data_IF_152956425902
#
_entry.id   IF_152956425902
#
_cell.length_a   1.000
_cell.length_b   1.000
_cell.length_c   1.000
_cell.angle_alpha   90.00
_cell.angle_beta   90.00
_cell.angle_gamma   90.00
#
_symmetry.space_group_name_H-M   'P 1'
#
loop_
_entity.id
_entity.type
_entity.pdbx_description
1 polymer ?
#
# COMPACT_ATOMS: atom_id res chain seq x y z
N UNK A 1 -16.61 17.04 16.87
CA UNK A 1 -17.10 15.93 16.84
C UNK A 1 -16.26 14.49 17.78
N UNK A 2 -16.86 13.52 18.40
CA UNK A 2 -16.35 12.61 18.63
C UNK A 2 -16.58 11.49 18.33
N UNK A 3 -15.27 10.69 18.71
CA UNK A 3 -14.56 9.31 18.20
C UNK A 3 -15.84 8.71 17.60
N UNK A 4 -16.46 8.31 18.38
CA UNK A 4 -18.09 7.47 17.60
C UNK A 4 -18.73 7.85 16.58
N UNK A 5 -19.02 9.34 16.90
CA UNK A 5 -19.87 11.12 15.68
C UNK A 5 -18.94 10.51 14.48
N UNK A 6 -17.56 10.31 14.94
CA UNK A 6 -17.12 10.32 13.24
C UNK A 6 -16.70 9.02 12.87
N UNK A 7 -16.70 8.39 13.49
CA UNK A 7 -16.63 6.20 13.35
C UNK A 7 -17.94 6.21 12.56
N UNK A 8 -19.25 6.89 12.81
CA UNK A 8 -20.66 6.56 12.35
C UNK A 8 -20.36 7.33 11.27
N UNK A 9 -20.14 8.76 11.21
CA UNK A 9 -20.28 9.10 9.59
C UNK A 9 -19.42 9.17 8.68
N UNK A 10 -18.24 8.43 8.98
CA UNK A 10 -17.33 7.73 7.94
C UNK A 10 -17.61 6.76 7.39
N UNK A 11 -18.03 5.51 8.02
CA UNK A 11 -19.00 4.40 8.00
C UNK A 11 -20.32 4.61 7.06
N UNK A 12 -20.95 5.31 7.41
CA UNK A 12 -21.94 5.76 6.72
C UNK A 12 -21.47 6.22 5.28
N UNK A 13 -20.34 6.92 5.21
CA UNK A 13 -20.17 7.22 3.89
C UNK A 13 -19.57 6.77 3.42
N UNK A 14 -18.95 5.84 3.87
CA UNK A 14 -18.54 4.56 3.22
C UNK A 14 -19.42 3.42 2.26
N UNK A 15 -20.45 3.19 3.51
CA UNK A 15 -21.49 2.29 2.47
C UNK A 15 -22.00 3.06 1.39
N UNK A 16 -22.28 4.40 2.02
CA UNK A 16 -22.81 5.15 0.87
C UNK A 16 -22.69 4.99 -0.59
N UNK A 17 -21.50 5.33 -0.62
CA UNK A 17 -20.37 5.46 -1.80
C UNK A 17 -20.48 3.80 -1.92
N UNK A 18 -19.94 2.38 -1.22
CA UNK A 18 -19.85 1.24 -2.15
C UNK A 18 -21.55 1.37 -2.67
N UNK A 19 -22.60 1.39 -1.76
CA UNK A 19 -23.62 1.02 -2.08
C UNK A 19 -24.15 1.39 -4.10
N UNK A 20 -23.10 2.76 -3.88
CA UNK A 20 -23.46 3.84 -5.42
C UNK A 20 -22.91 3.20 -6.41
N UNK A 21 -21.52 3.09 -5.62
CA UNK A 21 -20.50 2.32 -7.29
C UNK A 21 -21.66 1.10 -7.32
N UNK A 22 -21.91 0.38 -6.56
CA UNK A 22 -22.10 -0.99 -7.31
C UNK A 22 -23.95 -1.17 -7.47
N UNK A 23 -24.35 -0.15 -7.45
CA UNK A 23 -25.69 0.62 -8.20
C UNK A 23 -26.22 1.27 -9.37
N UNK A 24 -25.01 1.97 -9.77
CA UNK A 24 -24.56 2.98 -10.77
C UNK A 24 -23.31 2.69 -11.85
N UNK A 25 -22.37 2.56 -11.02
CA UNK A 25 -21.16 2.71 -11.71
C UNK A 25 -20.42 1.32 -12.09
N UNK A 26 -20.69 0.28 -10.94
CA UNK A 26 -19.77 -0.91 -11.43
C UNK A 26 -18.53 -1.03 -11.57
N UNK A 27 -17.82 -0.20 -10.86
CA UNK A 27 -16.60 -0.28 -10.76
C UNK A 27 -15.56 -1.35 -9.73
N UNK A 28 -14.60 -2.19 -9.35
CA UNK A 28 -14.09 -2.43 -8.54
C UNK A 28 -14.40 -1.69 -7.11
N UNK A 29 -14.98 -2.56 -6.57
CA UNK A 29 -15.32 -1.58 -4.52
C UNK A 29 -14.28 -0.52 -4.37
N UNK A 30 -12.76 -0.74 -4.62
CA UNK A 30 -12.27 0.17 -4.05
C UNK A 30 -12.00 1.75 -4.95
N UNK A 31 -11.78 1.43 -6.11
CA UNK A 31 -12.10 2.42 -7.37
C UNK A 31 -12.74 3.28 -7.11
N UNK A 32 -14.07 2.61 -7.11
CA UNK A 32 -14.99 3.34 -7.40
C UNK A 32 -15.54 4.10 -5.92
N UNK A 33 -15.50 3.72 -4.77
CA UNK A 33 -15.36 4.36 -3.83
C UNK A 33 -14.72 6.02 -3.46
N UNK A 34 -13.44 5.45 -3.78
CA UNK A 34 -12.53 6.19 -3.89
C UNK A 34 -12.95 7.76 -5.28
N UNK A 35 -13.19 7.27 -6.49
CA UNK A 35 -13.63 7.93 -7.52
C UNK A 35 -14.76 8.83 -6.62
N UNK A 36 -15.51 8.20 -5.89
CA UNK A 36 -17.39 9.15 -5.89
C UNK A 36 -16.73 9.42 -4.44
N UNK A 37 -15.92 9.77 -3.43
CA UNK A 37 -15.59 10.00 -2.46
C UNK A 37 -14.41 11.66 -2.71
N UNK A 38 -13.75 11.17 -3.94
CA UNK A 38 -13.33 12.39 -4.66
C UNK A 38 -14.17 13.25 -5.59
N UNK A 39 -14.89 12.95 -6.10
CA UNK A 39 -15.81 13.71 -6.83
C UNK A 39 -17.18 14.44 -5.90
N UNK A 40 -17.21 13.85 -4.76
CA UNK A 40 -18.05 14.34 -3.58
C UNK A 40 -16.79 16.10 -2.79
N UNK A 41 -15.86 15.40 -3.10
CA UNK A 41 -14.92 16.25 -2.44
C UNK A 41 -14.66 17.53 -3.13
N UNK A 42 -14.46 17.18 -4.23
CA UNK A 42 -14.29 18.28 -5.78
C UNK A 42 -15.86 19.23 -5.55
N UNK A 43 -16.85 18.49 -5.80
CA UNK A 43 -18.56 19.27 -5.57
C UNK A 43 -18.41 19.66 -3.85
N UNK A 44 -18.04 19.61 -3.81
CA UNK A 44 -18.45 20.45 -2.39
C UNK A 44 -17.08 21.44 -2.24
N UNK A 45 -15.39 21.38 -2.74
CA UNK A 45 -14.89 22.83 -2.90
C UNK A 45 -15.26 23.93 -3.44
N UNK A 46 -16.17 22.75 -5.17
CA UNK A 46 -16.48 23.64 -6.06
C UNK A 46 -18.01 24.11 -5.54
N UNK A 47 -18.92 24.17 -4.56
CA UNK A 47 -19.78 24.96 -4.23
C UNK A 47 -19.90 25.79 -2.89
N UNK A 48 -18.41 26.44 -2.11
CA UNK A 48 -18.03 27.31 -1.48
C UNK A 48 -18.16 28.51 -1.90
N UNK A 49 -18.16 28.99 -3.27
CA UNK A 49 -18.12 30.30 -3.75
C UNK A 49 -19.71 30.74 -3.38
N UNK A 50 -20.47 29.74 -3.85
CA UNK A 50 -22.07 29.48 -3.76
C UNK A 50 -22.98 29.85 -2.31
N UNK A 51 -22.16 29.98 -1.41
CA UNK A 51 -22.02 30.01 0.02
C UNK A 51 -22.70 28.33 0.45
N UNK A 52 -22.46 27.32 0.04
CA UNK A 52 -22.32 25.95 0.82
C UNK A 52 -21.17 25.53 1.64
N UNK A 53 -21.46 25.62 2.66
CA UNK A 53 -20.47 25.29 3.68
C UNK A 53 -20.51 23.71 4.21
N UNK A 54 -20.56 22.97 2.97
CA UNK A 54 -20.38 21.54 3.41
C UNK A 54 -18.69 20.66 3.62
N UNK A 55 -17.79 22.05 2.68
CA UNK A 55 -16.32 21.93 3.18
C UNK A 55 -15.65 21.80 4.10
N UNK A 56 -16.79 22.78 5.32
CA UNK A 56 -16.23 22.68 6.70
C UNK A 56 -16.46 21.28 7.42
N UNK A 57 -17.58 21.27 7.45
CA UNK A 57 -17.91 20.10 8.59
C UNK A 57 -17.14 18.47 7.80
N UNK A 58 -17.14 18.63 6.44
CA UNK A 58 -16.21 17.05 5.63
C UNK A 58 -14.60 17.46 5.90
N UNK A 59 -14.23 18.56 6.24
CA UNK A 59 -13.03 18.98 6.70
C UNK A 59 -12.51 18.60 8.01
N UNK A 60 -13.59 19.02 8.80
CA UNK A 60 -13.40 19.23 9.84
C UNK A 60 -13.32 17.34 10.85
N UNK A 61 -14.06 16.71 9.85
CA UNK A 61 -14.27 15.67 9.95
C UNK A 61 -12.72 14.39 9.75
N UNK A 62 -12.16 14.80 8.75
CA UNK A 62 -10.53 14.75 8.18
C UNK A 62 -9.41 15.00 9.50
N UNK A 63 -9.53 15.90 9.58
CA UNK A 63 -8.78 16.43 10.86
C UNK A 63 -9.05 15.63 11.92
N UNK A 64 -10.34 15.42 12.61
CA UNK A 64 -10.85 14.67 13.20
C UNK A 64 -9.86 13.00 13.88
N UNK A 65 -9.77 12.66 12.57
CA UNK A 65 -9.54 11.43 12.53
C UNK A 65 -7.92 11.14 12.75
N UNK A 66 -7.33 12.06 12.66
CA UNK A 66 -5.48 12.20 12.74
C UNK A 66 -4.84 11.03 11.80
N UNK A 67 -5.71 11.23 10.33
CA UNK A 67 -5.48 10.51 9.40
C UNK A 67 -4.43 9.48 9.62
N UNK A 68 -3.05 10.03 9.62
CA UNK A 68 -2.02 9.57 9.46
C UNK A 68 -1.53 8.08 10.71
N UNK A 69 -2.09 8.58 11.82
CA UNK A 69 -2.21 7.87 13.16
C UNK A 69 -2.88 6.58 13.15
N UNK A 70 -4.17 7.02 12.68
CA UNK A 70 -5.39 6.42 12.55
C UNK A 70 -4.95 5.24 11.72
N UNK A 71 -4.39 5.56 10.50
CA UNK A 71 -4.41 4.87 9.31
C UNK A 71 -2.51 3.48 9.77
N UNK A 72 -1.61 4.08 9.90
CA UNK A 72 -0.44 3.51 10.25
C UNK A 72 -0.57 2.97 11.72
N UNK A 73 -1.30 3.20 12.91
CA UNK A 73 -1.31 2.60 14.01
C UNK A 73 -2.79 1.41 14.23
N UNK A 74 -4.02 1.89 13.40
CA UNK A 74 -5.11 1.42 13.56
C UNK A 74 -5.48 0.30 12.63
N UNK A 75 -4.87 0.90 11.21
CA UNK A 75 -5.84 -0.12 10.13
C UNK A 75 -4.92 -0.94 9.80
N UNK A 76 -3.39 -0.09 9.64
CA UNK A 76 -2.56 -0.72 8.70
C UNK A 76 -1.90 -2.48 9.11
N UNK A 77 -1.83 -2.58 10.23
CA UNK A 77 -1.74 -4.23 10.62
C UNK A 77 -2.75 -5.38 10.19
N UNK A 78 -4.29 -4.28 10.87
CA UNK A 78 -4.82 -5.21 10.06
C UNK A 78 -5.03 -5.96 8.34
N UNK A 79 -4.82 -4.64 7.41
CA UNK A 79 -4.56 -4.47 6.12
C UNK A 79 -3.19 -5.52 6.24
N UNK A 80 -2.14 -5.64 6.06
CA UNK A 80 -1.06 -6.51 5.89
C UNK A 80 -1.21 -7.82 6.47
N UNK A 81 -1.53 -8.02 7.62
CA UNK A 81 -1.98 -9.28 8.25
C UNK A 81 -3.12 -10.31 7.43
N UNK A 82 -4.47 -9.37 6.92
CA UNK A 82 -5.21 -9.95 6.17
C UNK A 82 -4.48 -10.53 4.84
N UNK A 83 -3.52 -9.28 4.12
CA UNK A 83 -3.25 -9.81 2.76
C UNK A 83 -1.92 -10.90 3.00
N UNK A 84 -1.40 -11.11 4.10
CA UNK A 84 -0.66 -12.10 3.97
C UNK A 84 -1.23 -13.35 4.48
N UNK A 85 -2.32 -13.14 4.85
CA UNK A 85 -2.99 -14.54 5.53
C UNK A 85 -3.68 -15.09 4.12
N UNK A 86 -4.06 -14.42 2.89
CA UNK A 86 -4.74 -14.71 2.18
C UNK A 86 -3.73 -15.26 0.87
N UNK A 87 -2.31 -14.69 1.28
CA UNK A 87 -1.39 -15.24 0.48
C UNK A 87 -1.29 -16.99 0.58
N UNK A 88 -1.25 -17.52 -0.97
CA UNK A 88 -0.57 -18.96 -0.51
C UNK A 88 0.98 -19.12 -0.56
N UNK A 89 1.25 -19.50 1.05
CA UNK A 89 2.68 -18.85 1.41
C UNK A 89 3.93 -20.67 0.16
N UNK A 90 2.87 -21.73 -0.03
CA UNK A 90 3.96 -22.42 -0.81
C UNK A 90 3.93 -22.41 -2.60
N UNK A 91 3.20 -21.19 -2.75
CA UNK A 91 3.58 -20.69 -4.21
C UNK A 91 4.43 -19.65 -3.96
N UNK A 92 3.81 -18.22 -2.91
CA UNK A 92 4.87 -17.51 -2.75
C UNK A 92 6.44 -17.75 -2.57
N UNK A 93 6.59 -19.05 -1.88
CA UNK A 93 8.03 -19.23 -1.64
C UNK A 93 8.47 -20.54 -2.66
N UNK A 94 7.61 -20.54 -3.63
CA UNK A 94 8.55 -20.96 -5.03
C UNK A 94 8.84 -19.45 -5.65
N UNK A 95 8.35 -18.38 -5.61
CA UNK A 95 8.69 -17.17 -6.24
C UNK A 95 9.52 -15.79 -5.10
N UNK A 96 10.03 -16.69 -4.14
CA UNK A 96 10.59 -15.87 -3.26
C UNK A 96 11.56 -14.70 -3.42
N UNK A 97 12.36 -15.10 -4.49
CA UNK A 97 13.77 -14.59 -5.51
C UNK A 97 13.19 -13.61 -6.32
N UNK A 98 11.93 -13.85 -7.16
CA UNK A 98 11.42 -12.59 -8.00
C UNK A 98 10.50 -11.43 -6.84
N UNK A 99 9.65 -12.14 -5.85
CA UNK A 99 9.35 -11.26 -4.85
C UNK A 99 10.20 -10.10 -3.75
N UNK A 100 11.42 -11.28 -3.45
CA UNK A 100 11.98 -10.74 -2.79
C UNK A 100 13.26 -9.37 -3.32
N UNK A 101 13.39 -9.88 -5.04
CA UNK A 101 14.21 -9.07 -5.49
C UNK A 101 13.10 -7.29 -6.11
N UNK A 102 11.91 -7.77 -6.22
CA UNK A 102 10.91 -6.65 -6.66
C UNK A 102 10.72 -6.04 -5.07
N UNK A 103 10.60 -6.49 -4.02
CA UNK A 103 10.23 -5.47 -2.41
C UNK A 103 11.43 -5.14 -2.33
N UNK A 104 13.06 -4.92 -2.19
CA UNK A 104 13.64 -4.75 -1.73
C UNK A 104 14.59 -4.00 -3.11
N UNK A 105 15.24 -5.16 -3.82
CA UNK A 105 16.28 -3.84 -5.30
C UNK A 105 15.31 -3.16 -5.83
N UNK A 106 14.17 -3.60 -6.35
CA UNK A 106 13.31 -2.70 -7.02
C UNK A 106 12.84 -1.58 -6.57
N UNK A 107 11.84 -1.23 -4.85
CA UNK A 107 11.67 -0.43 -4.18
C UNK A 107 13.05 0.13 -4.06
N UNK A 108 13.73 -0.08 -3.61
CA UNK A 108 15.39 0.90 -3.80
C UNK A 108 15.56 1.54 -4.81
N UNK A 109 15.69 1.02 -5.53
CA UNK A 109 15.78 1.28 -7.07
C UNK A 109 15.11 2.62 -7.62
N UNK A 110 13.88 2.24 -7.21
CA UNK A 110 11.93 3.29 -7.50
C UNK A 110 12.78 4.31 -6.54
N UNK A 111 13.02 4.12 -5.34
CA UNK A 111 13.43 5.04 -4.44
C UNK A 111 14.65 6.27 -4.67
N UNK A 112 15.61 6.00 -5.46
CA UNK A 112 16.57 6.15 -5.67
C UNK A 112 16.52 7.17 -6.99
N UNK A 113 15.87 6.36 -7.78
CA UNK A 113 15.67 7.01 -9.06
C UNK A 113 14.28 8.52 -9.34
N UNK A 114 13.49 7.92 -8.29
CA UNK A 114 12.26 9.23 -8.29
C UNK A 114 12.92 10.16 -7.10
N UNK A 115 13.51 10.14 -5.61
CA UNK A 115 14.59 10.92 -5.43
C UNK A 115 15.34 11.87 -6.01
N UNK A 116 16.12 11.46 -7.28
CA UNK A 116 17.50 12.02 -7.57
C UNK A 116 16.55 12.84 -8.90
N UNK A 117 15.29 12.08 -9.95
CA UNK A 117 14.38 13.01 -10.72
C UNK A 117 13.58 13.83 -9.68
N UNK A 118 13.30 14.02 -8.88
CA UNK A 118 12.07 15.13 -8.17
C UNK A 118 13.29 15.89 -7.49
N UNK A 119 14.46 15.88 -6.85
CA UNK A 119 15.54 16.69 -6.77
C UNK A 119 15.79 17.47 -7.75
N UNK A 120 15.87 17.10 -8.95
CA UNK A 120 15.96 17.97 -10.30
C UNK A 120 15.04 18.91 -10.65
N UNK A 121 13.48 18.47 -10.00
CA UNK A 121 12.40 19.31 -10.37
C UNK A 121 12.53 20.31 -9.11
N UNK A 122 13.01 19.97 -8.15
CA UNK A 122 12.97 21.12 -7.16
C UNK A 122 13.87 22.28 -7.65
N UNK A 123 14.97 21.83 -8.00
CA UNK A 123 15.91 22.68 -8.54
C UNK A 123 15.36 23.62 -9.38
N UNK A 124 14.98 23.14 -10.55
CA UNK A 124 14.24 23.61 -11.71
C UNK A 124 13.34 24.90 -11.75
N UNK A 125 12.47 24.53 -10.61
CA UNK A 125 10.96 25.20 -9.83
C UNK A 125 11.66 25.98 -8.90
N UNK A 126 13.21 26.11 -8.01
CA UNK A 126 13.89 27.29 -7.47
C UNK A 126 12.84 26.88 -6.00
N UNK A 127 12.69 25.48 -5.57
CA UNK A 127 11.60 25.41 -4.39
C UNK A 127 12.52 25.84 -2.87
N UNK A 128 14.49 25.66 -3.15
CA UNK A 128 14.85 25.65 -1.61
C UNK A 128 14.41 24.59 -0.99
N UNK A 129 14.07 23.34 -1.30
CA UNK A 129 13.74 22.53 -0.45
C UNK A 129 15.31 21.41 -0.48
N UNK A 130 15.69 20.49 0.46
CA UNK A 130 16.90 20.00 0.69
C UNK A 130 16.20 18.87 0.30
N UNK A 131 17.48 18.01 -0.41
CA UNK A 131 17.39 16.86 -1.05
C UNK A 131 16.93 15.34 -0.43
N UNK A 132 17.02 15.72 0.63
CA UNK A 132 16.17 14.08 1.84
C UNK A 132 14.93 14.33 1.37
N UNK A 133 14.69 15.30 1.33
CA UNK A 133 12.55 15.77 0.83
C UNK A 133 12.39 15.05 -0.22
N UNK A 134 13.02 15.26 -1.05
CA UNK A 134 13.11 14.43 -2.47
C UNK A 134 13.18 13.06 -2.64
N UNK A 135 14.33 12.30 -1.55
CA UNK A 135 14.19 11.01 -1.29
C UNK A 135 13.19 10.60 -0.46
N UNK A 136 12.81 11.12 0.60
CA UNK A 136 11.30 10.87 1.23
C UNK A 136 10.02 10.99 0.31
N UNK A 137 9.59 11.56 -1.02
CA UNK A 137 8.98 11.56 -2.09
C UNK A 137 9.18 9.97 -2.16
N UNK A 138 10.48 10.07 -2.88
CA UNK A 138 10.65 8.29 -3.38
C UNK A 138 10.31 7.43 -2.82
N UNK A 139 10.82 6.85 -0.98
CA UNK A 139 10.09 6.57 -0.18
C UNK A 139 8.47 6.47 -0.07
N UNK A 140 8.13 7.19 0.15
CA UNK A 140 6.24 7.11 0.23
C UNK A 140 6.09 6.99 -1.31
N UNK A 141 6.41 7.20 -2.25
CA UNK A 141 5.49 6.86 -3.22
C UNK A 141 5.85 5.48 -4.23
N UNK A 142 7.22 4.79 -3.77
CA UNK A 142 7.52 3.64 -4.14
C UNK A 142 6.59 2.36 -4.02
N UNK A 143 6.24 2.28 -3.13
CA UNK A 143 5.09 1.12 -2.58
C UNK A 143 4.27 0.78 -3.68
N UNK A 144 3.56 0.09 -3.65
CA UNK A 144 2.17 -0.38 -4.60
C UNK A 144 1.48 -1.45 -4.10
N UNK A 145 0.28 -0.64 -4.10
CA UNK A 145 -1.05 -1.16 -3.70
C UNK A 145 -1.87 -2.21 -4.40
N UNK A 146 -1.90 -3.47 -3.84
CA UNK A 146 -2.75 -4.47 -4.73
C UNK A 146 -3.97 -4.62 -4.94
N UNK A 147 -4.68 -4.41 -4.01
CA UNK A 147 -5.85 -4.34 -3.70
C UNK A 147 -6.85 -4.34 -5.38
N UNK A 148 -6.57 -2.92 -5.68
CA UNK A 148 -7.61 -2.73 -6.75
C UNK A 148 -7.24 -3.22 -7.52
N UNK A 149 -5.30 -3.54 -8.33
CA UNK A 149 -5.20 -4.49 -9.36
C UNK A 149 -5.72 -6.22 -9.33
N UNK A 150 -5.68 -6.09 -8.34
CA UNK A 150 -5.85 -8.25 -8.07
C UNK A 150 -7.30 -8.62 -8.60
N UNK A 151 -8.00 -8.05 -7.92
CA UNK A 151 -9.72 -7.53 -8.71
C UNK A 151 -9.72 -8.05 -10.11
N UNK A 152 -8.85 -6.51 -10.59
CA UNK A 152 -8.77 -6.57 -11.96
C UNK A 152 -8.23 -7.77 -12.69
N UNK A 153 -7.05 -7.98 -12.54
CA UNK A 153 -6.01 -9.12 -13.03
C UNK A 153 -7.05 -10.53 -12.79
N UNK A 154 -7.61 -10.80 -11.67
CA UNK A 154 -8.44 -11.95 -11.68
C UNK A 154 -9.25 -12.04 -12.81
N UNK A 155 -10.06 -11.01 -12.72
CA UNK A 155 -11.12 -10.86 -13.76
C UNK A 155 -10.72 -11.07 -15.22
N UNK A 156 -9.75 -10.27 -15.80
CA UNK A 156 -8.87 -10.43 -17.30
C UNK A 156 -8.16 -12.09 -17.43
N UNK A 157 -8.51 -13.08 -16.11
CA UNK A 157 -7.34 -13.91 -16.24
C UNK A 157 -5.90 -14.50 -16.16
N UNK A 158 -5.51 -13.33 -16.34
CA UNK A 158 -3.71 -13.79 -16.13
C UNK A 158 -3.32 -14.56 -15.17
N UNK A 159 -2.25 -15.63 -15.70
CA UNK A 159 -1.46 -16.19 -15.07
C UNK A 159 -1.17 -16.27 -13.47
N UNK A 160 -1.83 -17.14 -12.81
CA UNK A 160 -1.64 -17.43 -11.13
C UNK A 160 -0.24 -17.01 -10.59
N UNK A 161 0.82 -17.44 -11.25
CA UNK A 161 2.32 -16.68 -10.85
C UNK A 161 2.51 -15.29 -10.83
N UNK A 162 1.73 -14.89 -12.04
CA UNK A 162 1.85 -13.09 -11.87
C UNK A 162 1.06 -12.61 -11.04
N UNK A 163 0.18 -13.52 -10.17
CA UNK A 163 -0.72 -12.96 -9.24
C UNK A 163 -0.07 -12.92 -7.97
N UNK A 164 0.43 -13.84 -7.63
CA UNK A 164 1.41 -14.09 -6.76
C UNK A 164 3.00 -13.52 -6.50
N UNK A 165 3.02 -13.00 -7.87
CA UNK A 165 4.49 -12.19 -7.79
C UNK A 165 3.93 -10.99 -7.55
N UNK A 166 2.38 -10.44 -7.76
CA UNK A 166 2.04 -8.62 -7.43
C UNK A 166 1.70 -9.02 -6.17
N UNK A 167 1.06 -9.85 -5.92
CA UNK A 167 0.52 -9.84 -4.22
C UNK A 167 1.51 -9.81 -3.54
N UNK A 168 2.93 -10.64 -3.81
CA UNK A 168 3.94 -10.82 -2.55
C UNK A 168 4.81 -9.24 -2.91
N UNK A 169 5.04 -8.79 -3.88
CA UNK A 169 5.84 -7.86 -3.97
C UNK A 169 5.20 -6.75 -3.41
N UNK A 170 3.87 -6.25 -3.84
CA UNK A 170 3.35 -5.00 -2.93
C UNK A 170 2.85 -5.14 -1.35
N UNK A 171 2.65 -6.74 -1.06
CA UNK A 171 2.82 -7.13 0.64
C UNK A 171 4.04 -6.57 1.31
N UNK A 172 5.47 -7.30 0.64
CA UNK A 172 6.21 -6.90 0.79
C UNK A 172 7.28 -5.38 1.26
N UNK A 173 6.81 -4.88 -0.31
CA UNK A 173 7.33 -3.26 -0.55
C UNK A 173 6.66 -2.52 0.47
N UNK A 174 5.52 -2.43 1.15
CA UNK A 174 4.66 -1.48 1.92
C UNK A 174 5.42 -1.37 3.34
N UNK A 175 5.87 -2.56 4.00
CA UNK A 175 6.38 -2.94 5.19
C UNK A 175 8.03 -2.30 5.18
N UNK A 176 8.63 -2.56 3.85
CA UNK A 176 9.44 -2.48 3.67
C UNK A 176 9.90 -0.71 3.63
N UNK A 177 9.29 -0.25 2.48
CA UNK A 177 8.93 1.30 2.71
C UNK A 177 8.84 1.99 3.68
N UNK A 178 7.79 1.37 4.56
CA UNK A 178 8.10 2.24 6.01
C UNK A 178 8.80 2.11 6.56
N UNK A 179 9.95 1.24 6.50
CA UNK A 179 11.10 1.11 7.62
C UNK A 179 11.85 2.13 6.67
N UNK A 180 12.13 2.03 5.29
CA UNK A 180 13.00 3.01 4.57
C UNK A 180 12.43 4.75 5.05
N UNK A 181 11.37 4.62 5.18
CA UNK A 181 10.97 6.50 5.37
C UNK A 181 11.41 6.10 7.03
N UNK A 182 11.10 5.69 7.93
CA UNK A 182 11.00 6.16 9.13
C UNK A 182 12.49 6.50 9.40
N UNK A 183 13.76 5.48 8.71
CA UNK A 183 15.03 6.11 8.39
C UNK A 183 15.46 6.81 7.70
N UNK A 184 14.74 7.63 6.79
CA UNK A 184 15.11 8.68 5.93
C UNK A 184 14.58 9.67 6.89
N UNK A 185 13.53 9.80 7.65
CA UNK A 185 12.61 11.00 7.93
C UNK A 185 13.53 11.06 9.37
N UNK A 186 14.44 10.16 10.00
CA UNK A 186 15.53 10.65 10.97
C UNK A 186 16.73 11.76 9.95
N UNK A 187 16.73 10.96 9.23
CA UNK A 187 18.10 12.05 8.30
C UNK A 187 17.29 13.48 7.86
N UNK A 188 16.31 13.64 7.96
CA UNK A 188 15.69 14.08 7.76
C UNK A 188 15.69 15.73 9.14
N UNK A 189 15.58 15.23 9.99
CA UNK A 189 15.62 15.98 11.49
C UNK A 189 16.70 16.54 11.47
N UNK A 190 17.39 17.98 11.67
CA UNK A 190 18.82 18.62 11.36
C UNK A 190 19.53 18.31 12.96
N UNK A 191 18.72 17.53 14.17
CA UNK A 191 19.10 17.24 15.37
C UNK A 191 19.82 16.27 15.29
N UNK A 192 19.14 15.33 14.67
CA UNK A 192 19.49 13.86 14.78
C UNK A 192 20.87 13.82 13.27
N UNK A 193 20.25 14.59 12.29
CA UNK A 193 21.69 14.90 10.66
C UNK A 193 22.47 14.81 11.08
N UNK A 194 23.29 15.87 11.96
CA UNK A 194 24.37 16.56 12.45
C UNK A 194 25.47 15.46 13.16
N UNK A 195 24.69 14.16 13.64
CA UNK A 195 25.91 13.16 14.45
C UNK A 195 25.45 11.77 13.78
N UNK A 196 24.98 11.87 12.67
CA UNK A 196 25.14 10.60 12.01
C UNK A 196 26.09 9.78 11.60
N UNK A 197 26.93 9.07 12.06
CA UNK A 197 28.18 8.10 11.75
C UNK A 197 27.59 7.22 10.47
N UNK A 198 28.78 7.05 9.32
CA UNK A 198 28.70 6.59 8.32
C UNK A 198 28.26 5.45 8.70
N UNK A 199 27.07 4.62 8.22
CA UNK A 199 26.58 3.42 8.08
C UNK A 199 25.58 3.34 9.09
N UNK A 200 24.81 4.40 10.31
CA UNK A 200 23.90 4.28 10.78
C UNK A 200 22.78 3.87 10.22
N UNK A 201 22.59 4.76 9.28
CA UNK A 201 21.14 4.79 8.39
C UNK A 201 20.79 2.58 7.97
N UNK A 202 22.17 2.12 7.76
CA UNK A 202 22.06 0.13 7.16
C UNK A 202 22.07 -0.34 8.70
N UNK A 203 22.69 0.09 9.47
CA UNK A 203 22.35 -0.45 11.04
C UNK A 203 20.65 -0.39 11.79
N UNK A 204 20.12 1.17 11.58
CA UNK A 204 18.81 1.38 11.88
C UNK A 204 18.08 0.28 10.83
N UNK A 205 18.28 0.50 9.22
CA UNK A 205 16.91 -0.21 8.85
C UNK A 205 17.05 -1.71 8.96
N UNK A 206 18.76 -2.37 9.49
CA UNK A 206 18.57 -3.84 9.80
C UNK A 206 18.06 -4.25 10.62
N UNK A 207 18.22 -3.24 12.00
CA UNK A 207 17.59 -3.56 13.20
C UNK A 207 16.06 -3.60 12.74
N UNK A 208 15.71 -2.56 12.41
CA UNK A 208 13.94 -2.43 12.08
C UNK A 208 13.27 -3.65 11.35
N UNK A 209 14.11 -4.06 10.40
CA UNK A 209 13.83 -4.84 9.67
C UNK A 209 13.64 -6.47 10.18
N UNK A 210 15.07 -7.04 10.82
CA UNK A 210 15.41 -8.26 11.36
C UNK A 210 15.06 -7.86 12.41
N UNK A 211 14.57 -7.37 13.46
CA UNK A 211 14.05 -7.14 14.32
C UNK A 211 12.57 -7.78 14.18
N UNK A 212 12.02 -6.61 13.04
CA UNK A 212 10.39 -6.99 13.25
C UNK A 212 10.12 -8.69 12.50
N UNK A 213 10.63 -9.09 11.34
CA UNK A 213 10.77 -10.30 11.11
C UNK A 213 11.15 -11.23 12.28
N UNK A 214 11.99 -11.25 13.06
CA UNK A 214 12.84 -12.16 14.54
C UNK A 214 11.27 -12.20 15.12
N UNK A 215 10.47 -10.88 16.02
CA UNK A 215 9.58 -10.68 16.74
C UNK A 215 8.57 -11.45 15.81
N UNK A 216 7.87 -11.61 14.48
CA UNK A 216 7.01 -11.77 14.10
C UNK A 216 7.01 -13.69 13.99
N UNK A 217 8.13 -13.90 13.90
CA UNK A 217 7.96 -15.44 13.72
C UNK A 217 7.68 -15.76 15.08
N UNK A 218 8.03 -15.09 16.73
CA UNK A 218 7.13 -15.15 17.82
C UNK A 218 6.11 -15.32 18.13
N UNK A 219 5.72 -14.14 17.47
CA UNK A 219 4.03 -13.68 17.34
C UNK A 219 3.53 -14.95 16.94
N UNK A 220 3.98 -15.60 15.56
CA UNK A 220 3.33 -15.98 14.32
C UNK A 220 3.29 -17.55 15.50
N UNK A 221 4.51 -17.86 16.22
CA UNK A 221 4.39 -19.49 16.78
C UNK A 221 3.38 -19.50 18.16
N UNK A 222 3.42 -18.48 18.72
CA UNK A 222 2.79 -18.47 19.67
C UNK A 222 1.49 -18.03 19.33
N UNK A 223 0.86 -17.66 18.14
CA UNK A 223 -0.66 -17.81 17.49
C UNK A 223 -0.66 -19.08 17.50
N UNK A 224 0.21 -19.80 16.29
CA UNK A 224 0.00 -21.45 15.97
C UNK A 224 -0.08 -22.16 17.20
N UNK A 225 0.52 -22.26 18.22
CA UNK A 225 0.69 -22.83 19.26
C UNK A 225 -0.97 -22.36 19.95
N UNK A 226 -1.06 -21.44 20.41
CA UNK A 226 -2.76 -21.49 21.05
C UNK A 226 -3.44 -21.80 20.34
N UNK A 227 -3.76 -21.79 18.78
CA UNK A 227 -4.59 -21.85 17.38
C UNK A 227 -4.85 -23.71 17.64
N UNK A 228 -3.97 -24.11 17.73
CA UNK A 228 -4.11 -25.73 17.58
C UNK A 228 -4.59 -26.19 18.35
N UNK A 229 -4.98 -25.88 19.73
CA UNK A 229 -5.38 -26.41 20.80
C UNK A 229 -6.86 -26.11 21.06
N UNK A 230 -7.81 -25.64 19.96
CA UNK A 230 -9.00 -25.00 20.15
C UNK A 230 -9.83 -25.12 18.59
N UNK A 231 -10.81 -25.81 18.48
CA UNK A 231 -11.66 -25.81 17.19
C UNK A 231 -12.57 -25.02 17.66
N UNK A 232 -12.67 -23.48 17.89
CA UNK A 232 -14.33 -22.57 18.22
C UNK A 232 -13.58 -21.04 17.40
N UNK A 233 -14.11 -21.47 16.35
CA UNK A 233 -13.50 -20.03 15.03
C UNK A 233 -14.17 -18.23 16.24
N UNK A 234 -14.70 -18.44 16.92
CA UNK A 234 -14.71 -17.01 17.73
C UNK A 234 -13.50 -16.59 18.77
N UNK A 235 -12.84 -18.07 19.09
CA UNK A 235 -11.60 -17.44 19.70
C UNK A 235 -10.60 -17.75 18.76
N UNK A 236 -10.78 -18.53 17.99
CA UNK A 236 -9.43 -18.14 16.82
C UNK A 236 -9.05 -17.05 15.99
N UNK A 237 -10.47 -16.02 15.91
CA UNK A 237 -10.64 -14.84 15.40
C UNK A 237 -10.34 -13.92 16.66
N UNK A 238 -10.18 -14.33 17.87
CA UNK A 238 -9.98 -12.98 18.88
C UNK A 238 -8.28 -13.55 19.10
N UNK A 239 -8.04 -14.78 18.79
CA UNK A 239 -6.29 -14.94 18.96
C UNK A 239 -5.81 -14.18 17.84
N UNK A 240 -6.00 -14.34 16.19
CA UNK A 240 -5.54 -13.63 15.33
C UNK A 240 -5.70 -11.95 15.58
N UNK A 241 -6.72 -10.99 16.04
CA UNK A 241 -6.98 -10.06 16.30
C UNK A 241 -5.94 -9.63 17.18
N UNK A 242 -5.88 -10.57 18.42
CA UNK A 242 -4.78 -10.27 19.48
C UNK A 242 -3.36 -10.25 19.09
N UNK A 243 -3.05 -11.23 18.20
CA UNK A 243 -1.94 -11.36 17.48
C UNK A 243 -1.61 -9.95 16.26
N UNK A 244 -2.18 -9.24 15.84
CA UNK A 244 -2.37 -8.39 14.71
C UNK A 244 -1.87 -6.72 15.86
N UNK A 245 -2.66 -6.60 16.86
CA UNK A 245 -3.08 -5.17 17.45
C UNK A 245 -2.06 -5.71 18.17
N UNK A 246 -1.95 -6.07 19.31
CA UNK A 246 -1.05 -6.79 20.60
C UNK A 246 -0.04 -6.85 20.05
N UNK A 247 0.30 -7.75 18.78
CA UNK A 247 1.98 -7.42 18.19
C UNK A 247 2.17 -6.75 17.93
N UNK A 248 1.26 -5.81 16.66
CA UNK A 248 1.75 -4.40 16.41
C UNK A 248 2.27 -3.41 17.30
N UNK A 249 1.75 -3.12 18.39
CA UNK A 249 1.45 -2.35 19.78
C UNK A 249 3.22 -2.83 20.58
N UNK A 250 3.48 -4.18 20.34
CA UNK A 250 4.84 -4.52 21.30
C UNK A 250 5.64 -4.23 20.24
N UNK A 251 5.60 -4.82 19.34
CA UNK A 251 6.81 -4.45 18.14
C UNK A 251 7.41 -2.86 18.23
N UNK A 252 6.39 -1.97 18.17
CA UNK A 252 6.33 -0.66 18.33
C UNK A 252 7.25 -0.34 19.68
N UNK A 253 6.52 -1.17 20.30
CA UNK A 253 7.31 -0.82 22.07
C UNK A 253 8.72 -1.52 22.39
N UNK A 254 9.08 -2.45 21.08
CA UNK A 254 10.59 -2.49 21.08
C UNK A 254 11.00 -1.86 20.24
N UNK A 255 10.70 -0.66 19.51
CA UNK A 255 11.46 0.06 18.27
C UNK A 255 12.13 -1.23 17.18
N UNK A 256 11.25 -2.28 17.10
CA UNK A 256 11.18 -3.04 15.67
C UNK A 256 9.70 -2.83 14.66
N UNK A 257 10.16 -2.75 13.27
CA UNK A 257 9.50 -2.70 12.28
C UNK A 257 7.55 -3.46 12.93
N UNK A 258 6.68 -3.15 13.17
CA UNK A 258 5.16 -3.17 12.77
C UNK A 258 4.83 -4.21 12.14
N UNK A 259 5.20 -3.67 11.02
CA UNK A 259 4.53 -4.13 9.62
C UNK A 259 5.11 -5.25 9.48
N UNK A 260 6.14 -5.42 9.02
CA UNK A 260 7.32 -6.79 9.24
C UNK A 260 6.64 -7.71 9.85
N UNK A 261 6.91 -7.59 11.17
CA UNK A 261 6.05 -8.26 12.07
C UNK A 261 4.83 -9.17 11.75
N UNK A 262 4.01 -7.93 11.65
CA UNK A 262 2.64 -8.75 11.27
C UNK A 262 2.72 -9.30 10.32
N UNK A 263 2.83 -9.04 9.16
CA UNK A 263 3.29 -10.14 7.98
C UNK A 263 3.92 -11.33 7.84
N UNK A 264 4.87 -11.22 8.87
CA UNK A 264 5.67 -12.77 9.19
C UNK A 264 5.02 -13.53 9.50
N UNK A 265 4.33 -12.74 11.05
CA UNK A 265 3.26 -13.65 11.91
C UNK A 265 1.72 -14.21 11.33
N UNK A 266 1.47 -13.23 9.94
CA UNK A 266 0.22 -13.71 9.16
C UNK A 266 0.55 -14.72 8.04
N UNK A 267 1.74 -14.71 7.33
CA UNK A 267 2.51 -15.47 6.41
C UNK A 267 2.29 -16.90 7.42
N UNK A 268 3.10 -17.00 8.60
CA UNK A 268 3.23 -18.16 9.46
C UNK A 268 2.05 -18.86 9.82
N UNK A 269 0.83 -17.96 9.90
CA UNK A 269 -0.47 -18.89 10.51
C UNK A 269 -1.24 -19.10 9.11
N UNK A 270 -0.92 -18.34 8.03
CA UNK A 270 -1.89 -18.51 6.85
C UNK A 270 -1.07 -19.46 6.28
N UNK A 271 0.27 -20.01 6.19
CA UNK A 271 0.66 -21.58 5.88
C UNK A 271 0.39 -22.64 6.74
N UNK A 272 1.01 -22.65 8.12
CA UNK A 272 1.24 -23.82 8.84
C UNK A 272 -0.01 -23.63 9.94
N UNK A 273 -0.49 -22.71 9.89
CA UNK A 273 -1.73 -22.28 11.02
C UNK A 273 -3.06 -23.23 10.09
N UNK A 274 -3.59 -23.03 9.08
CA UNK A 274 -4.18 -23.61 7.94
C UNK A 274 -4.12 -24.71 7.66
N UNK A 275 -2.86 -25.63 7.59
CA UNK A 275 -3.15 -26.71 7.24
C UNK A 275 -2.84 -27.73 8.78
N UNK A 276 -2.40 -26.99 9.87
CA UNK A 276 -2.03 -28.33 11.25
C UNK A 276 -2.54 -27.64 12.74
N UNK A 277 -3.10 -26.37 12.29
CA UNK A 277 -3.52 -26.05 13.99
C UNK A 277 -5.27 -25.47 13.36
N UNK A 278 -5.89 -25.62 12.77
CA UNK A 278 -7.44 -25.28 12.52
C UNK A 278 -8.23 -26.30 11.26
N UNK A 279 -9.19 -26.74 11.68
CA UNK A 279 -10.23 -27.81 11.63
C UNK A 279 -10.80 -26.61 9.89
N UNK A 280 -11.53 -27.59 8.86
CA UNK A 280 -11.52 -26.65 7.76
C UNK A 280 -12.94 -25.69 7.99
N UNK A 281 -13.46 -26.10 8.84
CA UNK A 281 -14.57 -25.38 9.39
C UNK A 281 -14.17 -23.72 9.58
N UNK A 282 -13.14 -24.17 11.07
CA UNK A 282 -12.77 -22.97 11.83
C UNK A 282 -11.95 -22.18 10.81
N UNK A 283 -11.18 -22.72 9.83
CA UNK A 283 -10.60 -22.26 9.03
C UNK A 283 -11.29 -20.85 7.74
N UNK A 284 -12.39 -21.76 7.33
CA UNK A 284 -12.74 -20.62 6.61
C UNK A 284 -13.91 -19.79 7.20
N UNK A 285 -14.19 -19.66 8.41
CA UNK A 285 -14.25 -18.58 9.46
C UNK A 285 -13.44 -17.57 9.20
N UNK A 286 -12.59 -17.61 10.04
CA UNK A 286 -11.15 -17.18 10.14
C UNK A 286 -10.73 -16.32 8.55
N UNK A 287 -10.65 -17.29 7.51
CA UNK A 287 -10.59 -16.59 6.17
C UNK A 287 -11.78 -15.42 5.87
N UNK A 288 -13.15 -15.82 6.20
CA UNK A 288 -13.79 -14.89 5.58
C UNK A 288 -14.06 -13.54 6.32
N UNK A 289 -13.40 -13.95 7.96
CA UNK A 289 -13.69 -13.02 8.89
C UNK A 289 -12.18 -11.63 8.65
N UNK A 290 -11.17 -12.21 7.80
CA UNK A 290 -10.12 -11.51 7.50
C UNK A 290 -10.54 -10.68 6.34
N UNK A 291 -10.98 -11.57 5.25
CA UNK A 291 -11.45 -11.11 3.75
C UNK A 291 -12.57 -9.61 4.08
N UNK A 292 -13.64 -10.56 4.68
CA UNK A 292 -14.33 -8.69 5.29
C UNK A 292 -13.89 -7.14 6.06
N UNK A 293 -12.72 -7.85 7.04
CA UNK A 293 -12.07 -6.50 7.30
C UNK A 293 -11.05 -5.93 6.08
N UNK A 294 -10.54 -6.80 5.02
CA UNK A 294 -9.91 -6.03 4.78
C UNK A 294 -10.69 -5.11 3.61
N UNK A 295 -11.66 -5.99 2.91
CA UNK A 295 -12.93 -5.44 2.27
C UNK A 295 -13.44 -3.60 2.83
N UNK A 296 -13.46 -3.80 4.20
CA UNK A 296 -13.95 -2.51 4.92
C UNK A 296 -12.99 -1.78 5.29
N UNK A 297 -11.69 -2.12 5.77
CA UNK A 297 -10.89 -1.18 6.13
C UNK A 297 -10.36 -0.75 4.75
N UNK A 298 -10.29 -1.13 4.03
CA UNK A 298 -10.01 -0.55 2.37
C UNK A 298 -10.88 0.24 2.13
N UNK A 299 -11.91 0.45 2.03
CA UNK A 299 -12.89 1.04 1.82
C UNK A 299 -13.28 2.10 2.18
N UNK A 300 -13.00 1.73 3.96
CA UNK A 300 -12.80 3.63 4.68
C UNK A 300 -11.72 4.40 4.36
N UNK A 301 -10.42 3.48 4.16
CA UNK A 301 -9.46 3.74 3.53
C UNK A 301 -9.58 4.77 2.27
N UNK A 302 -9.90 4.69 1.54
CA UNK A 302 -10.17 4.92 -0.21
C UNK A 302 -11.38 6.06 -0.09
N UNK A 303 -12.11 6.34 1.01
CA UNK A 303 -13.09 7.37 1.30
C UNK A 303 -12.25 8.29 1.93
N UNK A 304 -11.32 8.10 3.02
CA UNK A 304 -10.25 9.27 3.73
C UNK A 304 -9.75 9.66 2.81
N UNK A 305 -9.19 8.92 1.93
CA UNK A 305 -8.43 9.77 0.68
C UNK A 305 -8.58 10.42 -0.44
N UNK A 306 -9.92 10.07 -0.19
CA UNK A 306 -11.08 10.58 -1.13
C UNK A 306 -11.40 12.29 -0.85
N UNK A 307 -11.66 12.02 0.49
CA UNK A 307 -12.00 13.24 1.68
C UNK A 307 -10.80 14.24 1.65
N UNK A 308 -9.83 13.64 2.27
CA UNK A 308 -8.25 14.56 2.74
C UNK A 308 -8.21 15.70 1.33
N UNK A 309 -8.79 15.61 0.33
CA UNK A 309 -8.77 16.90 -0.56
C UNK A 309 -8.96 17.91 -0.59
N UNK A 310 -10.11 18.06 0.34
CA UNK A 310 -10.92 19.46 0.98
C UNK A 310 -9.54 20.49 1.82
N UNK A 311 -8.64 19.71 2.51
CA UNK A 311 -7.71 20.19 3.03
C UNK A 311 -6.45 20.79 2.22
N UNK A 312 -6.15 20.20 1.13
CA UNK A 312 -4.95 20.21 0.76
C UNK A 312 -4.75 21.57 -0.46
N UNK A 313 -4.43 22.54 0.25
CA UNK A 313 -3.76 23.85 -0.78
C UNK A 313 -3.65 23.57 -1.99
N UNK A 314 -3.79 23.37 -3.30
CA UNK A 314 -3.02 23.51 -4.15
C UNK A 314 -2.17 25.07 -4.85
N UNK A 315 -0.70 24.92 -3.81
CA UNK A 315 0.01 26.24 -4.95
C UNK A 315 0.37 25.72 -6.52
N UNK A 316 0.50 26.62 -7.23
CA UNK A 316 1.05 26.52 -8.54
C UNK A 316 2.43 25.29 -8.91
N UNK A 317 3.04 25.85 -8.02
CA UNK A 317 4.53 24.54 -8.01
C UNK A 317 4.42 23.49 -7.55
N UNK A 318 3.47 23.76 -6.50
CA UNK A 318 2.82 22.12 -5.96
C UNK A 318 2.61 21.04 -7.30
N UNK A 319 1.49 21.82 -8.03
CA UNK A 319 0.75 21.58 -9.37
C UNK A 319 1.76 20.37 -10.26
N UNK A 320 2.59 21.73 -10.98
CA UNK A 320 3.93 21.16 -11.92
C UNK A 320 4.47 20.31 -11.36
N UNK A 321 4.84 20.24 -9.59
CA UNK A 321 6.17 19.43 -9.19
C UNK A 321 5.47 18.06 -9.36
N UNK A 322 3.90 18.16 -8.77
CA UNK A 322 3.28 16.76 -9.19
C UNK A 322 2.97 16.09 -10.32
N UNK A 323 2.70 17.27 -11.56
CA UNK A 323 2.56 16.82 -12.92
C UNK A 323 3.64 16.01 -13.42
N UNK A 324 4.83 16.97 -12.90
CA UNK A 324 6.35 15.98 -12.77
C UNK A 324 6.72 15.11 -12.51
N UNK A 325 6.17 14.77 -11.40
CA UNK A 325 6.30 13.32 -10.49
C UNK A 325 5.50 12.56 -11.42
N UNK A 326 4.62 12.40 -12.10
CA UNK A 326 3.71 10.90 -13.10
C UNK A 326 4.91 10.16 -13.42
N UNK A 327 5.30 11.38 -15.19
CA UNK A 327 6.11 10.25 -15.19
C UNK A 327 7.73 9.76 -14.83
N UNK A 328 8.19 10.57 -14.26
CA UNK A 328 9.17 10.14 -13.34
C UNK A 328 8.71 8.50 -12.31
N UNK A 329 7.80 8.77 -11.75
CA UNK A 329 7.59 7.60 -11.08
C UNK A 329 6.47 6.41 -12.04
N UNK A 330 6.60 6.48 -13.35
CA UNK A 330 6.31 5.63 -14.32
C UNK A 330 7.52 5.20 -14.65
N UNK A 331 8.52 5.92 -15.22
CA UNK A 331 10.03 5.53 -15.64
C UNK A 331 10.55 4.71 -14.54
N UNK A 332 10.45 5.76 -12.81
CA UNK A 332 11.22 4.30 -12.04
C UNK A 332 10.60 2.92 -11.97
N UNK A 333 9.08 2.75 -11.82
CA UNK A 333 8.88 1.64 -11.36
C UNK A 333 8.93 1.29 -13.20
N UNK A 334 9.20 1.23 -14.08
CA UNK A 334 9.68 0.53 -15.40
C UNK A 334 11.09 0.07 -15.46
N UNK A 335 11.91 0.53 -14.78
CA UNK A 335 12.83 0.35 -14.40
C UNK A 335 13.32 -0.41 -13.15
N UNK A 336 12.62 -0.18 -11.80
CA UNK A 336 12.31 -0.96 -10.95
C UNK A 336 12.01 -2.26 -11.09
N UNK A 337 11.29 -2.75 -12.24
CA UNK A 337 10.76 -3.91 -12.49
C UNK A 337 11.21 -4.41 -13.46
N UNK A 338 12.19 -3.95 -14.16
CA UNK A 338 12.76 -4.40 -15.69
C UNK A 338 13.87 -5.01 -15.31
N UNK A 339 14.74 -4.49 -14.11
CA UNK A 339 15.94 -4.61 -13.50
C UNK A 339 16.11 -6.32 -12.99
N UNK A 340 15.09 -6.16 -12.25
CA UNK A 340 15.04 -7.86 -11.44
C UNK A 340 14.81 -8.84 -12.45
N UNK A 341 13.50 -8.63 -13.08
CA UNK A 341 13.32 -9.30 -14.24
C UNK A 341 14.27 -9.95 -15.12
N UNK A 342 14.84 -8.66 -15.61
CA UNK A 342 16.11 -9.04 -16.62
C UNK A 342 17.47 -9.90 -16.16
N UNK A 343 17.38 -9.67 -14.70
CA UNK A 343 18.35 -10.06 -14.18
C UNK A 343 18.16 -12.20 -13.86
N UNK A 344 16.57 -11.97 -13.59
CA UNK A 344 16.27 -13.15 -13.48
C UNK A 344 15.76 -14.20 -14.65
N UNK A 345 16.03 -13.72 -15.77
CA UNK A 345 15.04 -14.45 -17.06
C UNK A 345 16.57 -14.98 -17.79
N UNK A 346 17.47 -15.16 -17.08
CA UNK A 346 18.46 -16.03 -17.11
C UNK A 346 18.20 -17.45 -17.03
N UNK A 347 17.85 -17.43 -16.09
CA UNK A 347 17.13 -18.53 -14.96
C UNK A 347 15.99 -18.83 -15.23
N UNK A 348 15.09 -18.29 -15.16
CA UNK A 348 13.44 -18.54 -15.04
C UNK A 348 13.18 -17.61 -16.79
N UNK A 349 11.90 -18.84 -16.65
CA UNK A 349 10.42 -18.28 -17.70
C UNK A 349 9.92 -17.49 -16.82
N UNK A 350 9.46 -15.83 -17.86
CA UNK A 350 8.32 -15.11 -17.06
C UNK A 350 7.11 -15.22 -18.04
N UNK A 351 5.94 -15.00 -17.33
CA UNK A 351 4.62 -14.56 -18.54
C UNK A 351 5.52 -13.65 -19.27
N UNK A 352 4.71 -13.62 -20.57
CA UNK A 352 4.69 -12.86 -21.52
C UNK A 352 4.06 -11.26 -21.17
N UNK A 353 5.02 -9.98 -21.27
CA UNK A 353 4.63 -8.77 -20.99
C UNK A 353 4.57 -8.49 -19.50
N UNK A 354 4.91 -9.25 -18.92
CA UNK A 354 5.08 -9.92 -17.20
C UNK A 354 5.74 -7.95 -16.51
N UNK A 355 6.72 -7.49 -17.34
CA UNK A 355 7.42 -6.16 -16.65
C UNK A 355 6.25 -5.23 -17.64
N UNK A 356 5.33 -5.01 -18.55
CA UNK A 356 4.22 -3.98 -18.98
C UNK A 356 3.21 -4.30 -18.01
N UNK A 357 2.87 -5.40 -17.18
CA UNK A 357 1.40 -5.30 -16.33
C UNK A 357 2.09 -5.07 -14.85
N UNK A 358 2.88 -5.93 -14.43
CA UNK A 358 3.75 -5.42 -13.25
C UNK A 358 4.21 -3.28 -13.46
N UNK A 359 4.16 -3.10 -14.17
CA UNK A 359 4.77 -1.50 -14.33
C UNK A 359 3.48 -0.75 -14.16
N UNK A 360 2.79 -1.11 -14.83
CA UNK A 360 1.61 -0.27 -15.49
C UNK A 360 0.20 -0.74 -14.58
N UNK A 361 0.15 -1.67 -13.48
CA UNK A 361 -0.51 -2.35 -12.28
C UNK A 361 0.34 -2.29 -10.94
N UNK A 362 1.21 -1.15 -11.08
CA UNK A 362 1.87 -0.66 -9.39
C UNK A 362 0.75 0.89 -9.35
N UNK A 363 0.10 0.01 -9.29
CA UNK A 363 -0.68 1.28 -8.73
C UNK A 363 -0.38 1.63 -7.39
N UNK A 364 -0.48 2.94 -7.14
CA UNK A 364 -0.31 3.59 -5.60
C UNK A 364 -1.93 4.16 -4.52
N UNK A 365 -1.26 3.86 -3.46
CA UNK A 365 -2.77 3.28 -2.55
C UNK A 365 -2.38 4.24 -1.36
N UNK A 366 -3.26 3.84 -0.35
CA UNK A 366 -3.54 4.72 1.06
C UNK A 366 -2.37 5.17 2.02
N UNK A 367 -1.17 3.97 1.42
CA UNK A 367 0.26 3.78 2.43
C UNK A 367 0.86 5.26 2.13
N UNK A 368 1.15 5.73 0.61
CA UNK A 368 1.56 6.61 0.44
C UNK A 368 1.20 7.99 0.98
N UNK A 369 -0.31 8.28 1.07
CA UNK A 369 -0.76 9.01 1.46
C UNK A 369 -0.48 9.41 3.30
N UNK A 370 -1.19 8.96 3.99
CA UNK A 370 -1.11 8.21 5.23
C UNK A 370 0.81 8.33 5.06
N UNK A 371 1.67 8.43 5.07
CA UNK A 371 3.46 8.20 4.88
C UNK A 371 3.60 10.34 4.84
N UNK A 372 2.76 10.76 3.57
CA UNK A 372 3.13 11.97 3.18
C UNK A 372 2.62 13.06 4.25
N UNK A 373 1.25 12.59 5.20
CA UNK A 373 0.49 13.30 6.13
C UNK A 373 1.44 13.07 7.53
N UNK A 374 2.49 12.16 7.49
CA UNK A 374 2.77 11.61 9.14
C UNK A 374 3.98 12.72 8.92
N UNK A 375 4.70 13.23 7.87
CA UNK A 375 6.03 14.50 7.91
C UNK A 375 5.59 15.81 8.39
N UNK A 376 6.33 16.03 9.25
CA UNK A 376 6.46 17.38 10.34
C UNK A 376 6.06 18.55 9.50
N UNK A 377 4.82 19.29 9.93
CA UNK A 377 4.75 20.74 9.29
C UNK A 377 5.42 21.21 9.40
N UNK A 378 5.78 21.24 7.52
CA UNK A 378 6.57 22.01 7.06
C UNK A 378 6.21 22.67 5.48
N UNK A 379 6.95 23.63 4.94
CA UNK A 379 6.57 23.63 3.17
C UNK A 379 6.74 22.56 2.78
N UNK A 380 8.24 21.73 2.66
CA UNK A 380 8.45 20.80 2.33
C UNK A 380 7.09 19.14 1.99
N UNK A 381 6.64 18.94 3.43
CA UNK A 381 5.62 18.47 3.76
C UNK A 381 4.24 18.58 2.81
N UNK A 382 3.99 20.22 2.41
CA UNK A 382 2.24 20.46 1.87
C UNK A 382 3.26 20.17 0.71
N UNK A 383 4.28 20.28 -0.17
CA UNK A 383 4.56 19.94 -1.52
C UNK A 383 4.46 18.73 -1.71
N UNK A 384 5.43 17.87 -0.61
CA UNK A 384 5.27 15.94 -0.84
C UNK A 384 3.62 15.71 -0.75
N UNK A 385 3.07 15.90 0.18
CA UNK A 385 1.19 15.84 0.20
C UNK A 385 0.64 15.86 -1.42
N UNK A 386 1.19 17.29 -1.91
CA UNK A 386 0.45 17.61 -3.20
C UNK A 386 0.98 16.66 -3.92
N UNK A 387 2.39 16.12 -4.09
CA UNK A 387 2.79 15.64 -5.31
C UNK A 387 1.92 14.00 -5.03
N UNK A 388 2.29 13.80 -3.99
CA UNK A 388 1.56 12.56 -3.33
C UNK A 388 0.11 12.20 -3.99
N UNK A 389 -0.65 13.33 -3.67
CA UNK A 389 -2.02 13.43 -4.08
C UNK A 389 -2.14 13.28 -5.57
N UNK A 390 -1.81 14.08 -6.63
CA UNK A 390 -1.52 14.14 -7.76
C UNK A 390 -1.33 12.90 -8.43
N UNK A 391 -0.24 12.34 -7.98
CA UNK A 391 0.22 10.90 -8.12
C UNK A 391 -1.12 9.94 -8.06
N UNK A 392 -1.88 9.89 -6.87
CA UNK A 392 -2.54 8.59 -6.81
C UNK A 392 -3.54 8.93 -7.67
N UNK A 393 -4.33 10.08 -7.44
CA UNK A 393 -5.22 10.39 -7.95
C UNK A 393 -5.22 10.00 -9.71
N UNK A 394 -3.84 9.92 -10.08
CA UNK A 394 -3.75 9.74 -12.14
C UNK A 394 -3.92 8.28 -11.50
N UNK A 395 -2.86 7.49 -11.06
CA UNK A 395 -2.72 6.07 -11.06
C UNK A 395 -3.87 5.47 -10.53
N UNK A 396 -5.03 5.52 -9.38
CA UNK A 396 -6.21 4.99 -9.44
C UNK A 396 -7.59 5.69 -10.24
N UNK A 397 -7.06 6.60 -11.13
CA UNK A 397 -8.07 7.05 -12.15
C UNK A 397 -7.93 7.18 -13.76
N UNK A 398 -5.97 6.71 -13.95
CA UNK A 398 -5.51 6.55 -15.16
C UNK A 398 -4.86 5.15 -14.92
N UNK A 399 -4.43 4.80 -14.30
CA UNK A 399 -3.95 3.47 -14.44
C UNK A 399 -4.93 2.01 -14.30
N UNK A 400 -5.44 2.62 -13.08
CA UNK A 400 -6.55 1.36 -12.40
C UNK A 400 -7.57 1.78 -13.54
N UNK A 401 -8.53 2.68 -14.51
CA UNK A 401 -9.62 2.15 -15.31
C UNK A 401 -8.71 1.83 -16.46
N UNK A 402 -7.43 1.49 -16.82
CA UNK A 402 -6.62 1.38 -17.86
C UNK A 402 -6.22 -0.09 -17.74
N UNK A 403 -5.71 -0.63 -16.58
CA UNK A 403 -4.71 -1.76 -16.46
C UNK A 403 -5.76 -3.27 -16.87
N UNK A 404 -6.71 -3.14 -16.98
CA UNK A 404 -8.10 -4.21 -17.78
C UNK A 404 -7.36 -4.35 -19.19
N UNK A 405 -6.92 -3.37 -19.82
CA UNK A 405 -6.75 -3.36 -21.03
C UNK A 405 -4.84 -4.26 -21.06
N UNK A 406 -4.04 -3.37 -20.76
CA UNK A 406 -2.67 -4.02 -20.43
C UNK A 406 -2.84 -5.19 -20.18
N UNK A 407 -3.42 -5.90 -19.35
CA UNK A 407 -3.72 -7.82 -18.83
C UNK A 407 -4.09 -8.21 -19.70
N UNK A 408 -4.61 -7.83 -20.65
CA UNK A 408 -5.60 -8.77 -21.78
C UNK A 408 -4.29 -8.90 -22.40
N UNK A 409 -3.28 -7.83 -22.88
CA UNK A 409 -2.01 -8.51 -23.52
C UNK A 409 -1.59 -9.95 -23.12
N UNK A 410 -1.69 -10.85 -21.91
CA UNK A 410 -0.83 -11.15 -21.54
C UNK A 410 -1.44 -12.62 -21.77
N UNK A 411 -3.22 -11.91 -22.45
CA UNK A 411 -4.01 -13.52 -22.73
C UNK A 411 -4.05 -13.67 -24.20
N UNK A 412 -4.00 -12.71 -25.32
CA UNK A 412 -3.36 -12.96 -26.26
C UNK A 412 -2.33 -13.80 -26.92
N UNK A 413 -1.14 -13.45 -26.25
CA UNK A 413 0.06 -14.22 -26.11
C UNK A 413 -0.27 -16.18 -26.27
N UNK A 414 -1.24 -16.35 -24.85
CA UNK A 414 -0.87 -17.83 -24.42
C UNK A 414 -2.19 -18.37 -25.65
N UNK A 415 -2.96 -17.89 -25.84
CA UNK A 415 -4.02 -18.04 -26.79
C UNK A 415 -3.61 -18.42 -28.27
N UNK A 416 -2.71 -17.66 -28.41
CA UNK A 416 -1.94 -17.97 -29.86
C UNK A 416 -0.82 -18.55 -29.61
N UNK A 417 0.20 -19.21 -28.07
CA UNK A 417 1.06 -20.33 -28.28
C UNK A 417 0.29 -21.66 -27.93
N UNK A 418 -0.82 -21.77 -27.91
CA UNK A 418 -2.03 -22.75 -27.57
C UNK A 418 -1.86 -23.39 -29.18
N UNK A 419 -2.95 -22.10 -29.80
CA UNK A 419 -2.86 -22.78 -31.25
C UNK A 419 -2.11 -23.36 -32.22
N UNK A 420 -0.96 -22.62 -31.72
CA UNK A 420 0.41 -23.23 -32.53
C UNK A 420 0.72 -24.67 -32.40
N UNK A 421 0.18 -25.24 -30.95
CA UNK A 421 0.73 -26.48 -30.34
C UNK A 421 -0.26 -27.84 -30.88
N UNK A 422 -1.36 -26.79 -31.40
CA UNK A 422 -2.34 -28.00 -31.46
C UNK A 422 -2.53 -28.25 -33.30
N UNK A 423 -1.32 -27.18 -34.22
CA UNK A 423 -1.50 -27.97 -35.14
C UNK A 423 -0.20 -28.32 -35.67
#
# INVERSE_FOLDING_TARGET
MNVFELTGLLLTLTALFAWLNRRLIGLPSTVGVMLLALVFSLLALAAVPFGANVAGPAGDLVSAVAFNRTLLDGMLGALLFAGAMQVEAKKLFSERLVVGLLATLGLGLSTIIVGTLTWGVFIALDLGIAPIYAYLFGAIISPTDPVAVLAILRRAGVPKTLEIQFTGESLFNDAIAIVLFVALSEVADPNVAASLEPGYLIQLFSAEALGGIGFGLVVGLAGFVLLRGIDDYKTEVLITLAMVIGGYAMASALHVSGPLAIITAGLLVGHHGRDKAMSEHTRERVDTFWELIDEILNAVLFVLIGLEVLHISFSTHAVIAGLAAIPIILVARFIAVSVPITILRTRRSFTPHAIKILTWGGLRGGISVALALSLPDSDARNLIVNMTYIAVIFSIGVQGLTISRVARLARTDDDAAASEKTT
#
